data_IF_813682795458
#
_entry.id   IF_813682795458
#
_cell.length_a   1.000
_cell.length_b   1.000
_cell.length_c   1.000
_cell.angle_alpha   90.00
_cell.angle_beta   90.00
_cell.angle_gamma   90.00
#
_symmetry.space_group_name_H-M   'P 1'
#
loop_
_entity.id
_entity.type
_entity.pdbx_description
1 polymer ?
#
# COMPACT_ATOMS: atom_id res chain seq x y z
N UNK A 1 3.15 15.60 68.32
CA UNK A 1 3.52 14.86 67.19
C UNK A 1 3.54 15.59 66.32
N UNK A 2 4.82 16.25 65.91
CA UNK A 2 4.94 16.62 64.07
C UNK A 2 4.74 15.59 63.48
N UNK A 3 4.01 14.92 62.89
CA UNK A 3 3.47 14.12 61.72
C UNK A 3 4.81 14.79 60.77
N UNK A 4 5.48 14.11 60.23
CA UNK A 4 7.06 14.67 59.46
C UNK A 4 6.34 14.74 58.06
N UNK A 5 6.33 15.64 57.77
CA UNK A 5 5.99 16.27 56.25
C UNK A 5 6.18 15.53 55.01
N UNK A 6 7.23 15.04 55.01
CA UNK A 6 7.68 13.89 53.41
C UNK A 6 7.04 12.98 53.36
N UNK A 7 7.12 11.97 54.38
CA UNK A 7 5.87 10.78 54.18
C UNK A 7 4.91 10.87 53.76
N UNK A 8 3.43 11.94 54.00
CA UNK A 8 2.80 12.20 53.65
C UNK A 8 2.64 12.30 52.01
N UNK A 9 3.62 13.59 51.84
CA UNK A 9 4.15 13.76 50.32
C UNK A 9 4.46 12.00 49.63
N UNK A 10 5.30 11.11 50.26
CA UNK A 10 5.49 10.74 49.03
C UNK A 10 4.23 9.23 49.07
N UNK A 11 3.39 9.19 49.91
CA UNK A 11 2.25 8.45 49.35
C UNK A 11 1.40 9.17 48.63
N UNK A 12 1.32 10.40 48.80
CA UNK A 12 0.43 11.41 47.38
C UNK A 12 0.97 11.36 46.12
N UNK A 13 2.19 11.33 46.17
CA UNK A 13 3.08 11.42 44.43
C UNK A 13 2.77 9.33 44.65
N UNK A 14 2.85 8.79 44.89
CA UNK A 14 3.00 7.11 44.72
C UNK A 14 1.48 7.00 44.20
N UNK A 15 0.11 8.12 44.78
CA UNK A 15 -0.95 7.41 44.17
C UNK A 15 -0.87 8.26 42.68
N UNK A 16 -0.75 9.88 42.61
CA UNK A 16 -0.44 10.50 41.62
C UNK A 16 0.02 9.24 40.44
N UNK A 17 1.38 9.00 40.72
CA UNK A 17 2.10 7.91 39.84
C UNK A 17 0.98 6.87 39.51
N UNK A 18 0.30 5.68 40.23
CA UNK A 18 -0.30 4.83 39.89
C UNK A 18 -1.72 5.42 39.28
N UNK A 19 -2.02 6.66 39.51
CA UNK A 19 -3.36 6.97 39.02
C UNK A 19 -3.13 7.50 37.21
N UNK A 20 -1.86 7.88 37.12
CA UNK A 20 -1.38 8.23 35.22
C UNK A 20 -1.17 6.73 34.91
N UNK A 21 -0.59 5.88 35.51
CA UNK A 21 -0.36 4.83 35.13
C UNK A 21 -1.35 3.92 34.81
N UNK A 22 -2.76 3.71 35.58
CA UNK A 22 -3.69 3.27 35.36
C UNK A 22 -4.27 4.01 33.75
N UNK A 23 -4.64 5.10 33.91
CA UNK A 23 -5.04 5.77 32.76
C UNK A 23 -4.23 5.84 31.38
N UNK A 24 -2.57 5.03 31.00
CA UNK A 24 -2.28 4.82 30.37
C UNK A 24 -2.54 3.56 30.25
N UNK A 25 -2.42 2.65 30.92
CA UNK A 25 -2.98 1.46 30.79
C UNK A 25 -4.52 0.98 30.04
N UNK A 26 -5.54 2.33 30.05
CA UNK A 26 -6.59 1.84 29.46
C UNK A 26 -6.64 2.19 27.90
N UNK A 27 -5.67 2.91 27.42
CA UNK A 27 -5.82 3.54 26.36
C UNK A 27 -5.31 2.33 24.87
N UNK A 28 -6.38 2.10 24.24
CA UNK A 28 -6.64 0.99 23.76
C UNK A 28 -5.51 1.15 21.75
N UNK A 29 -4.01 1.24 22.42
CA UNK A 29 -3.50 1.83 21.22
C UNK A 29 -2.98 0.78 20.00
N UNK A 30 -2.49 -0.40 20.44
CA UNK A 30 -1.85 -1.38 20.20
C UNK A 30 -3.19 -1.87 18.78
N UNK A 31 -4.22 -1.69 18.91
CA UNK A 31 -5.40 -2.34 18.06
C UNK A 31 -5.66 -1.55 16.99
N UNK A 32 -4.99 0.71 17.35
CA UNK A 32 -5.10 1.07 16.41
C UNK A 32 -3.98 0.87 14.99
N UNK A 33 -2.56 0.65 15.33
CA UNK A 33 -1.52 0.61 14.49
C UNK A 33 -1.93 -0.56 13.51
N UNK A 34 -2.07 -1.54 14.37
CA UNK A 34 -2.61 -3.04 13.50
C UNK A 34 -3.13 -2.78 12.86
N UNK A 35 -4.53 -2.13 12.52
CA UNK A 35 -5.27 -2.34 11.58
C UNK A 35 -4.50 -0.95 10.29
N UNK A 36 -3.57 -0.17 10.54
CA UNK A 36 -2.65 0.19 9.86
C UNK A 36 -1.82 -0.34 8.41
N UNK A 37 -1.36 -1.07 9.52
CA UNK A 37 -0.39 -2.54 9.30
C UNK A 37 -1.36 -3.03 8.38
N UNK A 38 -2.37 -3.61 8.81
CA UNK A 38 -2.98 -4.28 7.70
C UNK A 38 -3.59 -3.96 6.53
N UNK A 39 -4.25 -2.52 7.40
CA UNK A 39 -4.94 -1.59 5.69
C UNK A 39 -3.73 -1.79 4.21
N UNK A 40 -2.46 -1.36 5.28
CA UNK A 40 -1.03 -1.52 3.98
C UNK A 40 -0.89 -2.76 3.08
N UNK A 41 -0.69 -3.95 4.45
CA UNK A 41 -0.67 -4.94 3.73
C UNK A 41 -1.84 -5.24 2.79
N UNK A 42 -3.17 -4.87 3.05
CA UNK A 42 -4.43 -5.45 1.83
C UNK A 42 -4.25 -4.73 0.42
N UNK A 43 -3.69 -3.29 0.97
CA UNK A 43 -3.10 -2.97 -0.50
C UNK A 43 -2.02 -3.41 -1.11
N UNK A 44 -1.28 -3.95 -0.70
CA UNK A 44 -0.10 -4.84 -1.14
C UNK A 44 -0.55 -5.77 -1.92
N UNK A 45 -1.41 -6.42 -1.38
CA UNK A 45 -2.38 -7.72 -2.02
C UNK A 45 -3.09 -7.35 -3.03
N UNK A 46 -4.11 -6.09 -3.37
CA UNK A 46 -4.37 -6.00 -3.84
C UNK A 46 -3.96 -5.51 -4.86
N UNK A 47 -2.75 -4.51 -4.66
CA UNK A 47 -2.00 -4.13 -5.77
C UNK A 47 -1.29 -5.32 -6.47
N UNK A 48 -0.42 -6.35 -5.86
CA UNK A 48 -0.46 -7.39 -6.75
C UNK A 48 -1.32 -8.11 -7.52
N UNK A 49 -2.47 -8.34 -6.89
CA UNK A 49 -3.83 -8.83 -7.67
C UNK A 49 -3.90 -8.41 -8.96
N UNK A 50 -4.13 -6.60 -8.67
CA UNK A 50 -4.61 -6.17 -9.85
C UNK A 50 -3.51 -6.19 -11.30
N UNK A 51 -2.29 -6.08 -10.58
CA UNK A 51 -0.64 -6.44 -11.63
C UNK A 51 -1.31 -7.61 -12.66
N UNK A 52 -1.10 -8.57 -11.46
CA UNK A 52 -2.07 -9.79 -12.52
C UNK A 52 -2.82 -10.31 -13.43
N UNK A 53 -3.72 -9.21 -12.97
CA UNK A 53 -5.08 -8.91 -14.06
C UNK A 53 -4.71 -8.16 -15.53
N UNK A 54 -4.11 -7.32 -15.01
CA UNK A 54 -3.10 -6.71 -16.09
C UNK A 54 -2.28 -7.19 -16.93
N UNK A 55 -1.20 -7.69 -16.45
CA UNK A 55 -0.27 -8.48 -17.08
C UNK A 55 -1.41 -9.46 -18.21
N UNK A 56 -2.78 -10.20 -17.81
CA UNK A 56 -3.39 -11.12 -18.59
C UNK A 56 -4.35 -9.75 -19.85
N UNK A 57 -4.29 -8.69 -19.48
CA UNK A 57 -4.54 -7.48 -20.55
C UNK A 57 -3.88 -7.43 -21.49
N UNK A 58 -2.45 -7.20 -20.71
CA UNK A 58 -0.86 -7.18 -21.36
C UNK A 58 -0.39 -8.36 -22.85
N UNK A 59 -1.07 -9.50 -21.96
CA UNK A 59 -0.88 -10.86 -23.21
C UNK A 59 -1.76 -10.84 -24.23
N UNK A 60 -3.11 -10.06 -23.79
CA UNK A 60 -4.17 -10.32 -24.82
C UNK A 60 -5.26 -11.52 -24.59
N UNK A 61 -5.28 -12.45 -23.30
CA UNK A 61 -5.77 -13.04 -22.45
C UNK A 61 -7.45 -12.31 -22.52
N UNK A 62 -8.42 -12.50 -22.86
CA UNK A 62 -9.53 -12.34 -22.47
C UNK A 62 -9.50 -12.08 -20.89
N UNK A 63 -9.87 -10.48 -20.22
CA UNK A 63 -10.07 -9.98 -19.25
C UNK A 63 -11.23 -9.35 -18.89
N UNK A 64 -12.03 -9.61 -18.38
CA UNK A 64 -13.32 -8.57 -17.94
C UNK A 64 -12.71 -7.32 -17.51
N UNK A 65 -12.36 -5.99 -18.35
CA UNK A 65 -12.53 -4.36 -18.31
C UNK A 65 -13.10 -4.36 -16.99
N UNK A 66 -14.52 -4.28 -16.86
CA UNK A 66 -15.40 -4.03 -15.29
C UNK A 66 -14.37 -4.50 -14.08
N UNK A 67 -13.88 -5.76 -13.74
CA UNK A 67 -13.08 -6.60 -13.31
C UNK A 67 -12.00 -5.65 -12.91
N UNK A 68 -11.56 -5.35 -13.81
CA UNK A 68 -9.88 -4.59 -13.57
C UNK A 68 -10.05 -3.27 -13.09
N UNK A 69 -11.71 -2.72 -13.76
CA UNK A 69 -11.61 -0.91 -13.26
C UNK A 69 -11.94 -0.74 -12.26
N UNK A 70 -12.88 -2.07 -11.94
CA UNK A 70 -12.82 -2.27 -10.02
C UNK A 70 -12.02 -1.98 -9.39
N UNK A 71 -11.05 -3.12 -9.61
CA UNK A 71 -9.93 -3.66 -8.96
C UNK A 71 -8.81 -2.06 -8.68
N UNK A 72 -8.69 -0.95 -9.83
CA UNK A 72 -8.32 -0.24 -9.16
C UNK A 72 -8.74 1.25 -9.27
N UNK A 73 -10.17 0.93 -9.07
CA UNK A 73 -11.08 1.93 -8.19
C UNK A 73 -10.69 1.57 -6.52
N UNK A 74 -10.76 -0.10 -6.55
CA UNK A 74 -10.62 -0.47 -4.82
C UNK A 74 -9.29 0.26 -4.38
N UNK A 75 -7.70 0.26 -5.24
CA UNK A 75 -6.59 0.52 -4.58
C UNK A 75 -7.04 2.26 -4.50
N UNK A 76 -8.07 2.81 -5.12
CA UNK A 76 -7.97 4.50 -5.41
C UNK A 76 -8.56 4.65 -3.74
N UNK A 77 -9.68 3.99 -3.66
CA UNK A 77 -10.24 3.75 -2.35
C UNK A 77 -9.61 4.32 -1.14
N UNK A 78 -8.21 2.78 -1.48
CA UNK A 78 -7.58 2.44 -0.27
C UNK A 78 -6.78 3.87 0.04
N UNK A 79 -6.06 4.04 -1.01
CA UNK A 79 -5.07 4.93 -0.56
C UNK A 79 -6.15 6.77 0.40
N UNK A 80 -7.33 7.04 -0.34
CA UNK A 80 -7.88 7.95 -0.06
C UNK A 80 -8.51 7.80 1.54
N UNK A 81 -8.78 6.18 1.35
CA UNK A 81 -9.59 6.15 3.14
C UNK A 81 -8.34 6.42 3.79
N UNK A 82 -7.09 6.00 3.46
CA UNK A 82 -5.82 5.99 4.41
C UNK A 82 -5.65 7.25 4.91
N UNK A 83 -5.34 7.96 3.83
CA UNK A 83 -4.98 9.42 4.17
C UNK A 83 -5.71 10.01 5.43
N UNK A 84 -6.80 9.94 4.53
CA UNK A 84 -8.19 10.46 5.51
C UNK A 84 -8.09 9.95 7.05
N UNK A 85 -7.92 8.81 7.18
CA UNK A 85 -7.33 7.46 8.52
C UNK A 85 -6.61 8.11 8.98
N UNK A 86 -5.35 8.69 8.75
CA UNK A 86 -4.07 9.39 9.32
C UNK A 86 -4.55 10.44 9.82
N UNK A 87 -4.98 11.69 8.92
CA UNK A 87 -5.67 12.44 9.84
C UNK A 87 -6.47 12.81 10.43
N UNK A 88 -7.22 11.62 10.90
CA UNK A 88 -8.54 11.44 12.24
C UNK A 88 -7.11 10.64 12.88
N UNK A 89 -5.80 9.66 12.81
CA UNK A 89 -5.11 9.58 13.99
C UNK A 89 -4.55 10.27 14.50
N UNK A 90 -4.10 11.54 13.44
CA UNK A 90 -3.50 12.83 14.47
C UNK A 90 -3.81 13.32 15.19
N UNK A 91 -5.26 14.36 14.88
CA UNK A 91 -6.29 14.28 15.70
C UNK A 91 -6.76 13.86 17.18
N UNK A 92 -6.54 12.79 17.22
CA UNK A 92 -6.63 11.88 17.93
C UNK A 92 -5.82 12.01 19.31
N UNK A 93 -4.45 12.66 18.32
CA UNK A 93 -3.14 12.87 19.93
C UNK A 93 -2.00 11.33 19.13
N UNK A 94 -2.45 10.28 18.73
CA UNK A 94 -1.53 9.04 18.35
C UNK A 94 -0.39 9.48 17.16
N UNK A 95 0.42 8.51 17.18
CA UNK A 95 1.93 8.72 16.61
C UNK A 95 1.63 8.32 15.45
N UNK A 96 1.84 9.65 14.23
CA UNK A 96 1.53 9.41 12.64
C UNK A 96 3.13 9.49 12.17
N UNK A 97 3.08 8.92 10.84
CA UNK A 97 4.06 9.12 9.92
C UNK A 97 3.97 10.27 9.11
N UNK A 98 5.12 11.21 9.04
CA UNK A 98 5.46 12.21 8.31
C UNK A 98 4.26 12.67 7.03
N UNK A 99 3.84 13.45 6.95
CA UNK A 99 2.82 13.89 5.95
C UNK A 99 3.19 14.10 4.62
N UNK A 100 4.59 14.33 4.28
CA UNK A 100 4.95 14.07 3.21
C UNK A 100 5.19 12.29 2.65
N UNK A 101 5.72 11.56 3.39
CA UNK A 101 5.22 10.51 3.00
C UNK A 101 3.76 9.48 2.86
N UNK A 102 2.81 9.84 3.50
CA UNK A 102 1.68 10.15 3.63
C UNK A 102 0.94 10.39 1.70
N UNK A 103 1.18 12.11 1.64
CA UNK A 103 0.99 12.33 0.64
C UNK A 103 1.60 11.72 -0.69
N UNK A 104 2.94 11.23 -0.16
CA UNK A 104 3.22 10.22 -1.56
C UNK A 104 3.08 9.28 -1.90
N UNK A 105 2.48 8.86 -0.89
CA UNK A 105 1.77 6.98 -0.59
C UNK A 105 0.64 7.22 -2.03
N UNK A 106 -0.19 8.61 -1.37
CA UNK A 106 -1.38 8.58 -2.18
C UNK A 106 -0.90 9.26 -3.36
N UNK A 107 -0.79 9.92 -3.62
CA UNK A 107 0.11 10.47 -5.09
C UNK A 107 0.56 9.62 -5.94
N UNK A 108 1.61 8.73 -5.66
CA UNK A 108 2.04 7.62 -6.29
C UNK A 108 0.67 6.69 -6.79
N UNK A 109 -0.07 6.21 -5.89
CA UNK A 109 -0.97 5.20 -5.87
C UNK A 109 -2.35 6.09 -6.83
N UNK A 110 -2.96 6.93 -7.05
CA UNK A 110 -3.33 7.54 -7.76
C UNK A 110 -2.70 7.85 -9.04
N UNK A 111 -1.48 8.33 -9.40
CA UNK A 111 -0.63 8.17 -10.39
C UNK A 111 -0.62 6.76 -11.14
N UNK A 112 -0.61 5.78 -10.36
CA UNK A 112 -0.62 4.21 -10.64
C UNK A 112 -1.96 4.01 -11.57
N UNK A 113 -2.84 4.21 -10.64
CA UNK A 113 -4.21 4.27 -11.26
C UNK A 113 -4.39 4.84 -12.42
N UNK A 114 -4.09 6.09 -12.58
CA UNK A 114 -4.45 6.88 -13.95
C UNK A 114 -3.56 6.44 -15.40
N UNK A 115 -2.52 6.04 -14.98
CA UNK A 115 -1.58 5.29 -15.56
C UNK A 115 -2.31 4.05 -16.16
N UNK A 116 -2.79 3.25 -15.62
CA UNK A 116 -3.16 1.90 -15.66
C UNK A 116 -4.53 1.86 -16.21
N UNK A 117 -5.09 2.50 -15.91
CA UNK A 117 -6.82 3.19 -16.41
C UNK A 117 -6.20 3.47 -18.40
N UNK A 118 -5.56 4.27 -18.43
CA UNK A 118 -4.92 4.93 -19.60
C UNK A 118 -4.35 3.80 -20.42
N UNK A 119 -4.04 2.76 -20.36
CA UNK A 119 -2.73 1.58 -20.54
C UNK A 119 -3.99 0.46 -20.83
N UNK A 120 -5.41 0.62 -20.18
CA UNK A 120 -5.84 -0.70 -19.99
C UNK A 120 -7.15 0.00 -21.34
N UNK A 121 -7.67 1.56 -21.79
CA UNK A 121 -7.82 2.11 -22.93
C UNK A 121 -7.46 1.39 -24.30
N UNK A 122 -5.86 2.31 -24.12
CA UNK A 122 -5.29 1.94 -25.04
C UNK A 122 -4.30 0.14 -25.96
N UNK A 123 -4.67 -0.44 -24.70
CA UNK A 123 -4.07 -1.96 -25.10
C UNK A 123 -5.62 -2.69 -25.60
N UNK A 124 -6.72 -2.37 -25.05
CA UNK A 124 -7.86 -2.74 -25.85
C UNK A 124 -7.99 -2.40 -27.36
N UNK A 125 -7.58 -0.83 -27.41
CA UNK A 125 -7.22 -0.39 -28.76
C UNK A 125 -6.77 -0.99 -29.89
N UNK A 126 -5.66 -0.70 -29.38
CA UNK A 126 -4.90 -1.83 -29.81
C UNK A 126 -4.76 -3.42 -30.39
N UNK A 127 -5.44 -3.84 -29.55
CA UNK A 127 -6.00 -5.40 -29.30
C UNK A 127 -6.98 -5.66 -31.14
N UNK A 128 -8.21 -4.24 -30.68
CA UNK A 128 -9.03 -4.51 -31.47
C UNK A 128 -8.14 -4.16 -32.89
N UNK A 129 -7.49 -3.31 -33.52
CA UNK A 129 -6.71 -2.84 -34.15
C UNK A 129 -5.87 -4.25 -34.75
N UNK A 130 -5.47 -4.86 -33.99
CA UNK A 130 -4.64 -6.15 -34.30
C UNK A 130 -5.54 -7.31 -35.36
N UNK A 131 -6.66 -7.61 -34.50
CA UNK A 131 -7.43 -8.02 -35.01
C UNK A 131 -8.23 -8.09 -36.76
N UNK A 132 -8.40 -6.47 -36.58
CA UNK A 132 -8.37 -5.46 -38.00
C UNK A 132 -7.20 -6.35 -39.12
N UNK A 133 -5.99 -6.25 -38.68
CA UNK A 133 -4.92 -6.08 -39.10
C UNK A 133 -4.83 -7.76 -39.78
N UNK A 134 -5.23 -8.70 -38.75
CA UNK A 134 -4.96 -10.81 -39.19
C UNK A 134 -6.48 -10.55 -40.35
N UNK A 135 -7.65 -10.46 -40.22
CA UNK A 135 -8.40 -10.39 -41.25
C UNK A 135 -8.36 -9.95 -42.42
N UNK A 136 -7.22 -8.70 -42.53
CA UNK A 136 -6.97 -8.18 -43.88
C UNK A 136 -5.87 -9.28 -44.30
N UNK A 137 -5.40 -9.61 -43.31
CA UNK A 137 -3.75 -10.65 -43.93
C UNK A 137 -4.70 -11.46 -44.31
N UNK A 138 -6.00 -12.63 -43.82
CA UNK A 138 -6.65 -14.01 -44.00
C UNK A 138 -7.18 -13.32 -45.52
N UNK A 139 -7.73 -11.77 -46.02
CA UNK A 139 -8.50 -11.62 -47.05
C UNK A 139 -7.50 -11.67 -48.22
N UNK A 140 -5.61 -11.34 -48.14
CA UNK A 140 -4.89 -10.86 -48.72
C UNK A 140 -4.51 -12.01 -50.06
N UNK A 141 -3.69 -11.62 -50.81
CA UNK A 141 -2.83 -12.95 -51.25
C UNK A 141 -1.95 -13.73 -50.33
N UNK A 142 -1.95 -14.77 -50.78
CA UNK A 142 -1.56 -16.40 -49.92
C UNK A 142 -0.24 -16.32 -49.44
N UNK A 143 0.37 -15.14 -49.88
CA UNK A 143 1.69 -15.43 -49.00
C UNK A 143 1.74 -14.38 -47.82
N UNK A 144 1.32 -14.68 -46.98
CA UNK A 144 1.42 -13.76 -45.27
C UNK A 144 2.59 -14.49 -44.91
N UNK A 145 3.37 -13.57 -44.76
CA UNK A 145 4.89 -13.74 -44.06
C UNK A 145 4.82 -14.06 -43.32
N UNK A 146 5.56 -15.17 -42.46
CA UNK A 146 4.70 -15.98 -41.58
C UNK A 146 6.07 -14.85 -40.41
N UNK A 147 7.50 -14.23 -40.81
CA UNK A 147 7.69 -13.30 -40.26
C UNK A 147 7.10 -12.11 -39.57
N UNK A 148 5.93 -11.59 -40.15
CA UNK A 148 5.29 -10.51 -39.87
C UNK A 148 4.45 -11.17 -38.58
N UNK A 149 3.63 -12.55 -38.99
CA UNK A 149 2.88 -12.92 -37.82
C UNK A 149 3.63 -13.03 -36.65
N UNK A 150 4.66 -13.88 -37.20
CA UNK A 150 5.43 -13.74 -35.12
C UNK A 150 5.96 -12.66 -34.83
N UNK A 151 6.02 -11.58 -35.39
CA UNK A 151 6.52 -10.22 -34.64
C UNK A 151 5.08 -9.31 -34.48
N UNK A 152 3.81 -9.64 -34.96
CA UNK A 152 2.71 -9.38 -34.35
C UNK A 152 2.48 -10.31 -32.84
N UNK A 153 2.42 -11.77 -32.83
CA UNK A 153 2.55 -12.43 -31.41
C UNK A 153 3.27 -11.81 -30.53
N UNK A 154 4.52 -11.35 -30.99
CA UNK A 154 5.36 -11.07 -29.84
C UNK A 154 5.20 -9.61 -29.33
N UNK A 155 4.51 -8.89 -29.96
CA UNK A 155 4.20 -7.50 -29.96
C UNK A 155 2.68 -7.97 -28.85
N UNK A 156 1.86 -8.67 -29.09
CA UNK A 156 0.54 -9.11 -28.44
C UNK A 156 0.96 -9.64 -27.05
N UNK A 157 2.05 -10.03 -27.04
CA UNK A 157 2.75 -10.63 -25.88
C UNK A 157 3.58 -9.85 -24.79
N UNK A 158 3.28 -8.80 -25.46
CA UNK A 158 3.46 -6.96 -25.07
C UNK A 158 5.29 -6.94 -24.93
N UNK A 159 5.87 -7.65 -26.08
CA UNK A 159 7.45 -7.26 -26.09
C UNK A 159 7.38 -6.01 -26.84
N UNK A 160 8.38 -5.33 -26.60
CA UNK A 160 9.21 -4.06 -27.86
C UNK A 160 9.29 -4.84 -28.87
N UNK A 161 8.88 -4.78 -30.01
CA UNK A 161 9.09 -5.49 -31.13
C UNK A 161 8.80 -4.05 -32.84
N UNK A 162 9.81 -3.97 -33.20
CA UNK A 162 10.01 -2.89 -33.76
C UNK A 162 9.52 -4.00 -35.60
N UNK A 163 9.44 -3.21 -37.04
CA UNK A 163 9.06 -3.88 -37.95
C UNK A 163 10.44 -3.87 -38.89
N UNK A 164 11.78 -3.94 -38.38
CA UNK A 164 12.58 -4.27 -39.00
C UNK A 164 13.04 -5.67 -39.83
N UNK A 165 13.66 -5.47 -40.90
CA UNK A 165 13.73 -6.27 -41.97
C UNK A 165 12.60 -7.39 -42.51
N UNK A 166 10.93 -6.73 -42.23
CA UNK A 166 9.66 -6.96 -42.72
C UNK A 166 9.31 -6.68 -44.35
N UNK A 167 9.28 -6.96 -45.72
CA UNK A 167 8.78 -6.46 -46.61
C UNK A 167 6.91 -6.72 -46.29
N UNK A 168 6.66 -5.39 -45.71
CA UNK A 168 4.94 -5.28 -45.57
C UNK A 168 4.57 -4.93 -46.94
N UNK A 169 3.27 -5.66 -46.86
CA UNK A 169 2.41 -5.21 -48.24
C UNK A 169 1.62 -3.92 -48.18
N UNK A 170 1.56 -3.51 -49.23
CA UNK A 170 1.38 -2.34 -49.38
C UNK A 170 -0.23 -1.85 -49.37
N UNK A 171 -1.18 -3.22 -49.48
CA UNK A 171 -2.82 -2.68 -48.85
C UNK A 171 -2.53 -2.27 -47.47
N UNK A 172 -1.81 -2.65 -46.20
CA UNK A 172 -1.98 -2.30 -44.84
C UNK A 172 -0.62 -2.15 -43.99
N UNK A 173 0.52 -1.53 -44.94
CA UNK A 173 1.83 -1.25 -44.32
C UNK A 173 1.88 -0.57 -43.52
N UNK A 174 1.04 0.96 -43.59
CA UNK A 174 1.47 1.89 -42.78
C UNK A 174 -0.10 1.54 -41.38
N UNK A 175 -0.65 0.81 -41.34
CA UNK A 175 -1.76 0.00 -40.20
C UNK A 175 -0.23 -0.81 -38.91
N UNK A 176 0.28 -1.44 -40.11
CA UNK A 176 0.94 -2.47 -39.40
C UNK A 176 1.84 -1.52 -38.64
N UNK A 177 2.81 -0.92 -39.31
CA UNK A 177 3.72 0.24 -38.53
C UNK A 177 3.37 1.12 -37.56
N UNK A 178 1.84 1.78 -37.59
CA UNK A 178 1.52 2.30 -36.35
C UNK A 178 0.79 1.30 -35.71
N UNK A 179 0.75 0.29 -35.89
CA UNK A 179 0.47 -0.82 -34.45
C UNK A 179 1.98 -1.07 -33.97
N UNK A 180 2.85 -1.17 -34.71
CA UNK A 180 4.09 -1.82 -34.23
C UNK A 180 4.37 -0.25 -32.92
N UNK A 181 4.70 0.72 -33.73
CA UNK A 181 4.88 2.18 -32.71
C UNK A 181 3.65 2.23 -31.68
N UNK A 182 2.74 2.36 -31.68
CA UNK A 182 1.86 2.15 -30.61
C UNK A 182 2.44 0.79 -29.48
N UNK A 183 2.14 0.03 -29.59
CA UNK A 183 2.98 -1.26 -28.83
C UNK A 183 4.60 -1.03 -28.22
N UNK A 184 5.13 -0.18 -28.87
CA UNK A 184 6.24 0.05 -28.04
C UNK A 184 5.81 1.59 -27.30
N UNK A 185 5.09 2.49 -27.73
CA UNK A 185 4.63 3.01 -26.61
C UNK A 185 3.97 2.71 -25.11
N UNK A 186 2.82 1.78 -25.24
CA UNK A 186 2.08 0.76 -24.85
C UNK A 186 3.44 0.08 -23.85
N UNK A 187 4.73 -0.64 -24.42
CA UNK A 187 5.51 -0.98 -23.58
C UNK A 187 6.36 0.06 -22.95
N UNK A 188 6.37 1.00 -23.00
CA UNK A 188 7.05 2.34 -22.11
C UNK A 188 6.14 2.42 -21.11
N UNK A 189 4.96 2.47 -21.65
CA UNK A 189 3.76 3.14 -20.47
C UNK A 189 3.58 1.21 -19.17
N UNK A 190 4.02 0.57 -20.02
CA UNK A 190 4.02 -0.42 -18.89
C UNK A 190 5.18 -0.67 -17.55
N UNK A 191 6.03 0.07 -18.29
CA UNK A 191 7.47 -0.05 -17.38
C UNK A 191 7.13 1.57 -16.33
N UNK A 192 6.32 2.24 -16.72
CA UNK A 192 5.92 3.47 -15.68
C UNK A 192 5.75 3.33 -14.31
N UNK A 193 4.51 2.08 -14.75
CA UNK A 193 3.92 1.79 -13.36
C UNK A 193 3.95 0.38 -12.76
N UNK A 194 4.76 -0.53 -13.65
CA UNK A 194 5.31 -1.65 -13.50
C UNK A 194 6.17 -1.61 -12.73
N UNK A 195 6.71 -0.32 -11.56
CA UNK A 195 7.81 -0.07 -10.88
C UNK A 195 7.48 -0.12 -9.43
N UNK A 196 8.56 -0.57 -8.41
CA UNK A 196 8.31 -0.83 -7.36
C UNK A 196 7.85 0.36 -6.29
N UNK A 197 7.68 1.46 -7.02
CA UNK A 197 7.37 3.34 -6.50
C UNK A 197 6.69 2.89 -5.35
N UNK A 198 5.25 2.54 -5.66
CA UNK A 198 4.28 2.69 -4.84
C UNK A 198 4.42 1.51 -3.57
N UNK A 199 5.21 0.66 -4.09
CA UNK A 199 5.18 -0.43 -3.11
C UNK A 199 6.13 -0.20 -1.91
N UNK A 200 7.37 0.68 -2.51
CA UNK A 200 8.14 1.40 -1.64
C UNK A 200 7.60 1.98 -0.64
N UNK A 201 6.61 3.36 -1.53
CA UNK A 201 6.18 3.88 -0.38
C UNK A 201 5.26 3.43 0.74
N UNK A 202 4.42 2.59 0.12
CA UNK A 202 3.93 1.25 0.85
C UNK A 202 4.21 0.90 2.09
N UNK A 203 5.85 0.59 2.29
CA UNK A 203 6.58 -0.56 2.66
C UNK A 203 7.32 0.53 3.67
N UNK A 204 7.92 1.60 3.65
CA UNK A 204 8.09 2.63 4.31
C UNK A 204 7.12 2.77 5.46
N UNK A 205 5.72 3.25 5.48
CA UNK A 205 4.85 3.67 6.24
C UNK A 205 4.39 2.36 6.51
N UNK A 206 4.42 1.19 6.25
CA UNK A 206 4.26 -0.69 6.78
C UNK A 206 5.03 -0.15 8.19
N UNK A 207 6.49 0.15 8.25
CA UNK A 207 7.74 -0.44 8.55
C UNK A 207 7.58 1.16 9.58
N UNK A 208 6.96 2.00 9.56
CA UNK A 208 6.30 3.23 10.84
C UNK A 208 5.77 2.64 11.25
N UNK A 209 4.65 1.69 11.45
CA UNK A 209 3.73 1.69 11.93
C UNK A 209 3.87 0.26 13.08
N UNK A 210 4.73 -0.81 12.04
CA UNK A 210 4.97 -1.86 12.56
C UNK A 210 5.93 -1.21 14.08
N UNK A 211 7.10 -0.48 13.84
CA UNK A 211 8.19 -0.06 14.50
C UNK A 211 6.98 0.77 15.96
N UNK A 212 6.11 1.36 15.29
CA UNK A 212 4.99 1.57 17.14
C UNK A 212 4.51 0.96 17.44
N UNK A 213 3.68 -0.25 16.82
CA UNK A 213 3.30 -1.14 17.21
C UNK A 213 3.90 -2.21 17.88
N UNK A 214 5.51 -2.31 18.05
CA UNK A 214 6.57 -2.78 18.39
C UNK A 214 7.06 -2.22 19.94
N UNK A 215 6.73 -0.67 19.78
CA UNK A 215 6.82 0.32 21.17
C UNK A 215 5.83 0.25 21.75
N UNK A 216 4.85 0.31 21.38
CA UNK A 216 3.48 -0.08 22.32
C UNK A 216 3.66 -1.29 23.23
N UNK A 217 3.18 -2.17 22.58
CA UNK A 217 3.59 -3.65 22.80
C UNK A 217 4.45 -3.91 24.16
N UNK A 218 5.79 -3.21 23.82
CA UNK A 218 6.75 -3.22 24.95
C UNK A 218 6.12 -2.61 26.06
N UNK A 219 5.68 -1.16 25.93
CA UNK A 219 5.25 -0.33 26.94
C UNK A 219 4.38 -0.72 27.87
N UNK A 220 2.85 -1.44 26.80
CA UNK A 220 1.91 -2.64 27.65
C UNK A 220 2.55 -3.24 28.24
N UNK A 221 3.82 -3.90 27.86
CA UNK A 221 4.09 -5.09 28.62
C UNK A 221 4.90 -4.21 29.88
N UNK A 222 5.58 -3.51 30.15
CA UNK A 222 5.99 -2.37 31.77
C UNK A 222 5.42 -2.08 32.40
N UNK A 223 4.13 -1.55 31.58
CA UNK A 223 2.84 -0.44 32.75
C UNK A 223 2.73 -1.91 33.92
N UNK A 224 1.60 -2.92 33.68
CA UNK A 224 1.53 -3.90 34.69
C UNK A 224 3.09 -4.32 35.78
N UNK A 225 3.88 -3.98 35.85
CA UNK A 225 5.11 -4.47 36.20
C UNK A 225 5.12 -3.43 36.79
N UNK A 226 5.46 -1.68 36.56
CA UNK A 226 5.72 -1.22 36.97
C UNK A 226 4.39 -0.52 38.38
N UNK A 227 3.25 -1.02 37.43
CA UNK A 227 2.22 -0.62 38.86
C UNK A 227 2.24 -1.69 39.80
N UNK A 228 2.37 -2.60 39.70
CA UNK A 228 2.60 -3.58 40.97
C UNK A 228 3.98 -3.32 41.50
N UNK A 229 5.20 -2.89 41.13
CA UNK A 229 6.27 -2.13 41.75
C UNK A 229 6.16 -1.30 42.93
N UNK A 230 5.13 -0.20 41.95
CA UNK A 230 4.64 1.01 42.52
C UNK A 230 3.57 0.40 43.93
N UNK A 231 2.74 -0.10 43.65
CA UNK A 231 1.51 -1.00 44.77
C UNK A 231 2.31 -1.76 45.82
N UNK A 232 3.42 -2.21 45.58
CA UNK A 232 3.74 -3.13 46.65
C UNK A 232 5.15 -1.87 47.56
N UNK A 233 5.26 -1.14 46.83
CA UNK A 233 6.15 0.12 47.47
C UNK A 233 5.07 1.04 48.74
N UNK A 234 4.12 1.34 47.78
CA UNK A 234 3.00 1.55 48.81
C UNK A 234 2.30 1.39 50.20
N UNK A 235 2.45 -0.40 49.94
CA UNK A 235 1.84 -1.35 50.57
C UNK A 235 3.06 -1.21 51.89
N UNK A 236 4.42 -1.44 51.84
CA UNK A 236 5.43 -1.24 52.68
C UNK A 236 5.63 0.22 53.03
N UNK A 237 5.16 1.15 52.65
CA UNK A 237 5.12 2.41 53.37
C UNK A 237 4.13 2.33 54.08
N UNK A 238 2.50 2.10 54.11
CA UNK A 238 2.45 2.00 54.80
C UNK A 238 1.56 0.90 55.61
N UNK A 239 2.05 -0.27 55.39
CA UNK A 239 2.42 -0.75 56.86
C UNK A 239 3.61 -0.27 57.86
N UNK A 240 4.68 0.52 57.53
CA UNK A 240 5.86 0.94 57.88
C UNK A 240 5.35 1.98 58.77
N UNK A 241 4.44 2.96 58.42
CA UNK A 241 3.31 4.07 58.93
C UNK A 241 2.50 3.11 60.14
N UNK A 242 1.94 2.48 60.24
CA UNK A 242 0.86 1.57 61.18
C UNK A 242 1.63 1.33 62.04
N UNK A 243 2.80 0.61 62.35
CA UNK A 243 3.64 -0.08 62.90
C UNK A 243 4.68 0.97 63.52
N UNK A 244 5.09 2.56 62.59
CA UNK A 244 5.95 3.05 63.35
C UNK A 244 4.95 4.24 64.57
N UNK A 245 3.35 4.34 64.01
CA UNK A 245 2.67 5.21 64.86
C UNK A 245 2.00 4.52 65.81
N UNK A 246 2.55 3.41 66.89
CA UNK A 246 2.02 2.62 67.64
C UNK A 246 3.24 2.13 68.75
N UNK A 247 4.55 3.08 68.43
CA UNK A 247 5.60 3.29 69.34
C UNK A 247 5.75 4.56 69.64
#
# INVERSE_FOLDING_TARGET
>A
MKIQTPWIWLVVVLTICLTALFYVSQKPQVAVYSQYVKSLCDYQFADASLMRSMERVRSGYEVDSAVVLAQMMTLREVALSFDAGIQKLEQTGFSTPPASSVSHFKSSVLAKVSCLHRYLSERSAWIDELENVYRLMEMGPSDVDLALVRKLDSARAGYAVLPDGLVLPEAFNKRVETLFQKNLDLFDAWNQFNNDKTLSASDELLHFFQMENVKEISLSAKIPLAFYFLSLVLLLATFFFIFKSKQ
#
